data_IF_459510867356
#
_entry.id   IF_459510867356
#
_cell.length_a   1.000
_cell.length_b   1.000
_cell.length_c   1.000
_cell.angle_alpha   90.00
_cell.angle_beta   90.00
_cell.angle_gamma   90.00
#
_symmetry.space_group_name_H-M   'P 1'
#
loop_
_entity.id
_entity.type
_entity.pdbx_description
1 polymer ?
#
# COMPACT_ATOMS: atom_id res chain seq x y z
N UNK A 1 -34.51 -59.34 26.03
CA UNK A 1 -33.69 -59.25 24.65
C UNK A 1 -33.13 -57.65 24.15
N UNK A 2 -31.64 -57.74 23.92
CA UNK A 2 -31.29 -56.37 24.06
C UNK A 2 -31.45 -56.00 22.39
N UNK A 3 -31.49 -54.79 22.13
CA UNK A 3 -31.60 -53.83 21.09
C UNK A 3 -30.66 -52.51 20.94
N UNK A 4 -29.25 -52.37 21.12
CA UNK A 4 -28.63 -51.18 21.24
C UNK A 4 -29.14 -50.32 19.82
N UNK A 5 -29.53 -48.84 19.99
CA UNK A 5 -29.97 -47.90 18.83
C UNK A 5 -28.90 -47.16 19.50
N UNK A 6 -27.71 -47.20 18.99
CA UNK A 6 -26.38 -45.67 19.06
C UNK A 6 -27.41 -44.70 18.00
N UNK A 7 -27.99 -43.55 18.17
CA UNK A 7 -28.75 -42.49 17.43
C UNK A 7 -27.39 -41.75 17.90
N UNK A 8 -26.41 -41.63 16.99
CA UNK A 8 -25.09 -41.32 16.09
C UNK A 8 -24.77 -39.65 16.66
N UNK A 9 -24.16 -39.22 17.05
CA UNK A 9 -23.71 -37.84 17.22
C UNK A 9 -23.00 -37.31 16.30
N UNK A 10 -24.27 -36.93 15.36
CA UNK A 10 -23.74 -36.84 13.37
C UNK A 10 -25.00 -35.48 13.37
N UNK A 11 -24.94 -34.81 13.94
CA UNK A 11 -25.17 -33.17 13.96
C UNK A 11 -24.60 -32.22 14.10
N UNK A 12 -23.51 -32.45 15.25
CA UNK A 12 -22.71 -31.24 15.65
C UNK A 12 -21.22 -30.80 14.98
N UNK A 13 -20.82 -31.80 14.43
CA UNK A 13 -19.11 -31.46 13.84
C UNK A 13 -18.84 -30.65 12.51
N UNK A 14 -20.65 -30.02 11.91
CA UNK A 14 -20.67 -29.14 10.76
C UNK A 14 -20.42 -27.95 10.70
N UNK A 15 -21.07 -27.44 12.33
CA UNK A 15 -20.94 -25.68 12.47
C UNK A 15 -19.90 -25.02 12.92
N UNK A 16 -18.61 -26.08 13.14
CA UNK A 16 -17.53 -25.37 13.25
C UNK A 16 -15.80 -25.04 12.18
N UNK A 17 -16.71 -25.48 10.64
CA UNK A 17 -15.97 -24.65 10.03
C UNK A 17 -16.16 -23.95 9.16
N UNK A 18 -16.98 -23.05 9.60
CA UNK A 18 -17.29 -21.73 9.02
C UNK A 18 -16.62 -20.42 10.19
N UNK A 19 -15.43 -20.78 10.70
CA UNK A 19 -14.95 -19.24 11.19
C UNK A 19 -13.81 -19.97 10.60
N UNK A 20 -13.89 -19.32 9.12
CA UNK A 20 -13.16 -18.87 8.02
C UNK A 20 -13.11 -17.48 8.74
N UNK A 21 -11.88 -17.16 8.86
CA UNK A 21 -11.67 -15.22 9.44
C UNK A 21 -11.83 -15.21 8.02
N UNK A 22 -12.89 -14.09 7.62
CA UNK A 22 -12.68 -12.82 7.22
C UNK A 22 -12.00 -12.03 8.35
N UNK A 23 -10.76 -12.08 7.05
CA UNK A 23 -9.95 -10.34 7.74
C UNK A 23 -10.57 -9.50 6.91
N UNK A 24 -11.25 -8.82 7.68
CA UNK A 24 -11.50 -7.80 7.37
C UNK A 24 -10.20 -7.09 7.21
N UNK A 25 -9.85 -7.03 5.87
CA UNK A 25 -9.17 -6.03 5.38
C UNK A 25 -9.62 -4.38 5.51
N UNK A 26 -9.50 -4.05 7.08
CA UNK A 26 -9.78 -2.56 7.00
C UNK A 26 -8.77 -1.97 5.81
N UNK A 27 -9.14 -2.27 5.04
CA UNK A 27 -8.94 -1.21 3.13
C UNK A 27 -9.34 0.41 3.19
N UNK A 28 -8.71 0.64 4.47
CA UNK A 28 -9.31 1.70 5.08
C UNK A 28 -9.38 2.87 4.05
N UNK A 29 -10.00 4.15 3.76
CA UNK A 29 -10.19 5.42 3.12
C UNK A 29 -8.99 5.99 4.03
N UNK A 30 -7.24 5.25 4.19
CA UNK A 30 -6.89 6.02 4.68
C UNK A 30 -5.89 6.96 3.83
N UNK A 31 -5.64 8.61 4.58
CA UNK A 31 -5.07 9.30 4.09
C UNK A 31 -2.97 9.32 4.10
N UNK A 32 -2.70 9.18 3.85
CA UNK A 32 -1.55 9.37 3.20
C UNK A 32 -0.67 10.59 3.96
N UNK A 33 0.15 10.66 4.89
CA UNK A 33 0.80 12.06 5.30
C UNK A 33 2.41 11.80 4.57
N UNK A 34 2.69 13.09 3.82
CA UNK A 34 4.12 13.23 3.47
C UNK A 34 4.64 14.51 4.30
N UNK A 35 5.74 14.18 4.84
CA UNK A 35 6.89 14.89 6.14
C UNK A 35 7.75 15.37 5.18
N UNK A 36 7.92 16.46 4.89
CA UNK A 36 8.84 17.66 3.82
C UNK A 36 10.22 17.62 4.66
N UNK A 37 9.99 17.26 5.98
CA UNK A 37 11.37 17.77 6.79
C UNK A 37 12.05 16.68 6.55
N UNK A 38 11.64 15.27 7.07
CA UNK A 38 11.80 13.87 7.37
C UNK A 38 12.13 13.59 5.80
N UNK A 39 10.88 14.17 4.76
CA UNK A 39 11.10 13.25 3.39
C UNK A 39 10.46 12.10 2.99
N UNK A 40 9.73 11.63 4.16
CA UNK A 40 9.03 10.19 4.33
C UNK A 40 7.43 10.52 3.84
N UNK A 41 6.83 9.02 3.19
CA UNK A 41 5.88 9.20 2.73
C UNK A 41 5.25 7.89 3.77
N UNK A 42 3.91 8.20 4.39
CA UNK A 42 3.35 7.58 5.53
C UNK A 42 1.96 7.08 5.07
N UNK A 43 1.65 5.70 5.85
CA UNK A 43 0.13 5.61 6.06
C UNK A 43 -0.55 6.11 7.22
N UNK A 44 -1.62 6.95 6.73
CA UNK A 44 -2.18 7.93 8.27
C UNK A 44 -2.56 6.44 9.47
N UNK A 45 -1.85 6.82 10.69
CA UNK A 45 -2.41 6.29 12.03
C UNK A 45 -2.00 4.82 11.68
N UNK A 46 -0.17 4.18 10.68
CA UNK A 46 0.20 3.33 10.93
C UNK A 46 1.59 4.13 10.94
N UNK A 47 2.30 3.10 11.18
CA UNK A 47 4.32 3.42 11.75
C UNK A 47 4.99 2.79 10.19
N UNK A 48 3.71 2.03 9.04
CA UNK A 48 4.65 2.17 7.80
C UNK A 48 4.85 3.60 7.18
N UNK A 49 6.14 3.69 7.03
CA UNK A 49 7.05 4.70 6.11
C UNK A 49 7.69 3.88 4.97
N UNK A 50 7.40 5.18 4.01
CA UNK A 50 9.04 5.06 3.05
C UNK A 50 9.30 6.22 2.62
N UNK A 51 11.13 6.25 2.82
CA UNK A 51 11.70 7.53 2.24
C UNK A 51 11.12 7.65 1.03
N UNK A 52 11.23 9.32 0.77
CA UNK A 52 11.15 9.21 -1.10
C UNK A 52 12.14 9.04 -2.01
N UNK A 53 13.41 8.97 -0.90
CA UNK A 53 14.65 8.89 -1.93
C UNK A 53 14.81 7.43 -2.17
N UNK A 54 14.04 6.30 -2.03
CA UNK A 54 13.87 5.15 -2.73
C UNK A 54 13.34 5.33 -4.05
N UNK A 55 12.34 6.52 -4.50
CA UNK A 55 12.04 6.75 -6.07
C UNK A 55 13.90 6.83 -6.84
N UNK A 56 14.76 7.22 -6.08
CA UNK A 56 16.01 7.35 -6.59
C UNK A 56 17.50 6.61 -6.19
N UNK A 57 17.79 5.45 -6.94
CA UNK A 57 17.29 4.78 -8.53
C UNK A 57 15.94 4.16 -8.55
N UNK A 58 14.75 4.73 -9.29
CA UNK A 58 14.28 3.73 -9.70
C UNK A 58 13.78 3.16 -11.00
N UNK A 59 13.30 2.42 -12.15
CA UNK A 59 13.00 2.40 -13.02
C UNK A 59 11.51 2.11 -13.13
N UNK A 60 10.67 2.84 -12.55
CA UNK A 60 9.11 2.91 -12.46
C UNK A 60 8.34 4.22 -12.24
N UNK A 61 9.25 5.23 -12.08
CA UNK A 61 8.76 6.96 -12.22
C UNK A 61 7.94 6.79 -13.25
N UNK A 62 7.65 5.90 -14.61
CA UNK A 62 6.76 6.11 -15.43
C UNK A 62 5.58 5.63 -15.27
N UNK A 63 5.71 4.82 -13.98
CA UNK A 63 4.57 4.42 -13.31
C UNK A 63 3.17 5.46 -12.34
N UNK A 64 4.03 6.55 -11.85
CA UNK A 64 4.12 7.47 -11.18
C UNK A 64 3.20 8.61 -12.33
N UNK A 65 3.96 8.66 -13.21
CA UNK A 65 3.92 9.65 -14.23
C UNK A 65 2.61 9.55 -15.25
N UNK A 66 2.59 8.10 -15.02
CA UNK A 66 1.13 8.04 -15.90
C UNK A 66 -0.31 8.09 -14.95
N UNK A 67 -0.04 7.72 -13.44
CA UNK A 67 -1.06 8.41 -12.54
C UNK A 67 -1.48 9.58 -12.63
N UNK A 68 -0.77 10.17 -12.48
CA UNK A 68 -0.44 11.90 -12.57
C UNK A 68 -0.78 12.40 -13.85
N UNK A 69 -1.01 11.53 -15.12
CA UNK A 69 -1.34 12.04 -16.48
C UNK A 69 -0.46 12.87 -16.89
N UNK A 70 0.94 12.82 -16.63
CA UNK A 70 1.83 13.61 -17.44
C UNK A 70 2.34 12.77 -18.18
N UNK A 71 3.10 13.58 -19.09
CA UNK A 71 3.24 13.48 -20.73
C UNK A 71 4.63 12.06 -20.67
N UNK A 72 4.41 11.29 -21.80
CA UNK A 72 5.19 10.22 -22.13
C UNK A 72 6.59 10.36 -21.85
N UNK A 73 7.55 10.34 -21.09
CA UNK A 73 8.65 10.83 -21.11
C UNK A 73 9.53 10.25 -20.51
N UNK A 74 11.40 10.03 -19.86
CA UNK A 74 11.62 9.86 -19.26
C UNK A 74 11.85 10.65 -18.12
N UNK A 75 11.61 9.98 -17.12
CA UNK A 75 11.46 10.78 -15.32
C UNK A 75 12.57 10.28 -14.29
N UNK A 76 12.99 10.98 -13.99
CA UNK A 76 14.25 10.96 -12.78
C UNK A 76 13.69 11.96 -11.87
N UNK A 77 13.27 11.56 -10.56
CA UNK A 77 13.28 12.42 -9.55
C UNK A 77 14.06 12.26 -8.46
N UNK A 78 14.28 13.55 -7.36
CA UNK A 78 14.71 13.73 -6.42
C UNK A 78 13.86 13.57 -5.12
N UNK A 79 13.88 12.83 -3.98
CA UNK A 79 13.15 13.24 -2.96
C UNK A 79 12.32 14.35 -2.76
N UNK A 80 12.77 15.29 -2.97
CA UNK A 80 12.17 16.93 -3.13
C UNK A 80 11.73 16.93 -4.14
N UNK A 81 11.70 16.89 -5.55
CA UNK A 81 10.71 16.66 -6.42
C UNK A 81 9.27 15.94 -6.53
N UNK A 82 9.95 14.56 -6.13
CA UNK A 82 8.77 13.63 -5.70
C UNK A 82 7.72 14.53 -4.73
N UNK A 83 8.26 14.61 -3.33
CA UNK A 83 7.68 15.54 -2.44
C UNK A 83 6.53 16.36 -3.01
N UNK A 84 7.58 17.38 -4.22
CA UNK A 84 6.68 18.89 -4.59
C UNK A 84 5.68 18.45 -5.21
N UNK A 85 5.50 16.72 -6.07
CA UNK A 85 4.70 16.18 -7.24
C UNK A 85 3.54 15.88 -6.66
N UNK A 86 3.97 15.54 -4.92
CA UNK A 86 2.96 14.79 -3.96
C UNK A 86 1.71 15.54 -3.62
N UNK A 87 2.38 17.00 -3.05
CA UNK A 87 2.00 18.63 -2.69
C UNK A 87 1.42 19.27 -3.70
N UNK A 88 1.76 19.31 -4.80
CA UNK A 88 1.27 19.97 -5.91
C UNK A 88 0.86 18.64 -6.93
N UNK A 89 -0.12 18.23 -6.88
CA UNK A 89 -0.84 17.35 -8.54
C UNK A 89 -0.78 18.20 -9.25
N UNK A 90 0.00 17.81 -10.72
CA UNK A 90 -0.20 18.66 -12.01
C UNK A 90 -1.61 18.35 -12.79
N UNK A 91 -2.35 17.53 -12.18
CA UNK A 91 -3.65 17.31 -12.79
C UNK A 91 -4.79 17.49 -12.00
N UNK A 92 -4.27 18.51 -11.11
CA UNK A 92 -5.48 18.60 -9.69
C UNK A 92 -6.36 17.31 -9.25
N UNK A 93 -5.68 16.26 -9.49
CA UNK A 93 -6.78 15.37 -8.81
C UNK A 93 -7.01 15.49 -7.48
N UNK A 94 -6.28 15.70 -6.50
CA UNK A 94 -6.22 16.37 -4.97
C UNK A 94 -6.13 17.56 -5.21
N UNK A 95 -6.66 18.30 -3.32
CA UNK A 95 -5.49 19.08 -2.65
C UNK A 95 -5.12 18.73 -1.11
N UNK A 96 -4.30 18.75 -1.27
CA UNK A 96 -3.42 18.41 0.22
C UNK A 96 -3.77 19.51 1.13
N UNK A 97 -3.77 18.71 2.50
CA UNK A 97 -4.33 19.82 3.77
C UNK A 97 -3.02 19.48 4.59
N UNK A 98 -2.45 20.90 5.00
CA UNK A 98 -1.40 21.25 5.87
C UNK A 98 -1.73 20.77 7.36
N UNK A 99 -1.05 19.56 7.41
CA UNK A 99 -1.63 19.16 9.12
C UNK A 99 -0.51 19.64 10.54
N UNK A 100 0.54 20.75 9.70
CA UNK A 100 1.37 21.02 10.71
C UNK A 100 3.26 21.24 10.36
N UNK A 101 3.86 21.38 10.52
CA UNK A 101 5.18 21.13 11.06
C UNK A 101 5.88 20.33 9.72
N UNK A 102 5.67 21.02 8.67
CA UNK A 102 6.25 20.49 7.44
C UNK A 102 5.27 19.10 6.60
N UNK A 103 4.05 18.86 7.53
CA UNK A 103 3.43 17.65 7.43
C UNK A 103 2.32 18.26 6.46
N UNK A 104 2.16 17.20 5.46
CA UNK A 104 0.69 17.23 4.81
C UNK A 104 0.13 15.42 4.61
N UNK A 105 -1.42 15.98 4.30
CA UNK A 105 -2.54 15.04 4.31
C UNK A 105 -2.99 14.89 3.13
N UNK A 106 -2.91 13.78 2.59
CA UNK A 106 -2.94 13.93 1.13
C UNK A 106 -4.11 12.84 0.69
N UNK A 107 -5.37 13.00 0.25
CA UNK A 107 -6.49 11.50 0.11
C UNK A 107 -6.03 10.53 -0.61
N UNK A 108 -6.49 9.26 -0.40
CA UNK A 108 -6.40 8.22 -0.60
C UNK A 108 -6.87 8.66 -2.33
N UNK A 109 -5.81 8.68 -3.32
CA UNK A 109 -6.25 8.79 -4.82
C UNK A 109 -5.71 8.00 -5.45
N UNK A 110 -5.35 7.32 -6.69
CA UNK A 110 -4.67 6.62 -7.60
C UNK A 110 -3.15 7.08 -7.66
N UNK A 111 -3.21 8.08 -8.03
CA UNK A 111 -2.03 8.52 -7.81
C UNK A 111 -1.21 8.62 -6.45
N UNK A 112 -1.98 8.92 -5.55
CA UNK A 112 -1.06 9.31 -4.09
C UNK A 112 -0.96 7.46 -3.56
N UNK A 113 -1.92 6.32 -4.15
CA UNK A 113 -1.80 5.00 -4.00
C UNK A 113 -0.90 4.23 -4.91
N UNK A 114 -0.04 5.01 -6.06
CA UNK A 114 0.69 4.24 -6.87
C UNK A 114 2.33 4.72 -6.54
N UNK A 115 2.37 6.00 -5.82
CA UNK A 115 3.50 6.75 -5.28
C UNK A 115 4.03 5.77 -4.36
N UNK A 116 2.91 5.26 -3.34
CA UNK A 116 3.36 4.43 -2.25
C UNK A 116 3.89 3.16 -2.89
N UNK A 117 3.41 2.70 -4.16
CA UNK A 117 3.22 1.18 -4.34
C UNK A 117 4.52 1.12 -5.11
N UNK A 118 4.97 1.85 -5.77
CA UNK A 118 6.48 2.17 -6.62
C UNK A 118 7.67 2.04 -5.15
N UNK A 119 7.66 3.25 -4.16
CA UNK A 119 7.98 3.32 -3.09
C UNK A 119 8.30 1.58 -2.17
N UNK A 120 7.35 1.30 -1.61
CA UNK A 120 7.73 0.08 -1.15
C UNK A 120 8.26 -1.32 -2.07
N UNK A 121 7.56 -1.07 -3.33
CA UNK A 121 8.44 -2.05 -4.28
C UNK A 121 9.96 -1.60 -4.60
N UNK A 122 10.01 -0.44 -4.29
CA UNK A 122 11.66 -0.19 -4.54
C UNK A 122 12.54 -0.58 -2.98
N UNK A 123 11.80 -0.18 -2.15
CA UNK A 123 11.87 -0.64 -0.90
C UNK A 123 12.81 -2.03 -0.75
N UNK A 124 11.70 -3.05 -1.26
CA UNK A 124 11.73 -4.86 -1.07
C UNK A 124 12.93 -5.04 -2.24
N UNK A 125 12.96 -4.02 -3.12
CA UNK A 125 14.32 -4.70 -4.38
C UNK A 125 15.27 -4.33 -3.52
N UNK A 126 15.70 -3.33 -2.84
CA UNK A 126 17.07 -2.48 -2.39
C UNK A 126 17.44 -3.46 -0.86
N UNK A 127 16.14 -3.48 -0.23
CA UNK A 127 16.51 -4.32 1.03
C UNK A 127 16.57 -5.58 1.65
N UNK A 128 15.60 -6.31 0.35
CA UNK A 128 14.85 -7.63 0.99
C UNK A 128 15.39 -8.79 -0.03
N UNK A 129 15.74 -8.14 -1.53
CA UNK A 129 15.90 -9.31 -2.66
C UNK A 129 17.37 -9.71 -2.57
N UNK A 130 18.32 -9.24 -1.73
CA UNK A 130 19.81 -9.35 -0.94
C UNK A 130 20.03 -10.37 -0.45
N UNK A 131 19.16 -10.46 1.00
CA UNK A 131 18.97 -12.09 1.70
C UNK A 131 18.79 -13.36 1.19
N UNK A 132 20.28 -13.51 0.18
CA UNK A 132 19.80 -14.84 -0.74
C UNK A 132 19.48 -16.26 0.48
N UNK A 133 18.43 -16.96 0.24
CA UNK A 133 17.97 -18.02 0.71
C UNK A 133 17.22 -18.16 1.24
N UNK A 134 16.07 -17.22 1.87
CA UNK A 134 15.08 -17.36 2.46
C UNK A 134 13.84 -16.36 2.13
N UNK A 135 13.85 -16.25 0.91
CA UNK A 135 12.43 -15.11 0.93
C UNK A 135 11.24 -15.76 -0.64
N UNK A 136 11.24 -17.40 -0.32
CA UNK A 136 10.35 -18.51 -1.07
C UNK A 136 8.87 -18.14 -0.08
N UNK A 137 8.55 -17.97 0.62
CA UNK A 137 7.97 -17.57 1.94
C UNK A 137 6.83 -15.63 1.64
N UNK A 138 7.83 -15.32 1.54
CA UNK A 138 7.68 -13.27 1.62
C UNK A 138 7.13 -12.61 0.25
N UNK A 139 6.19 -12.71 0.31
CA UNK A 139 5.08 -11.93 -0.95
C UNK A 139 5.59 -10.91 -1.35
N UNK A 140 5.64 -10.69 -2.19
CA UNK A 140 6.25 -9.00 -2.81
C UNK A 140 5.08 -8.29 -2.67
N UNK A 141 5.38 -6.88 -2.40
CA UNK A 141 4.56 -6.04 -2.14
C UNK A 141 3.43 -5.93 -3.00
N UNK A 142 1.90 -6.94 -2.86
CA UNK A 142 0.94 -6.21 -3.59
C UNK A 142 0.32 -4.98 -3.93
N UNK A 143 0.51 -4.58 -5.13
CA UNK A 143 -0.13 -2.94 -5.45
C UNK A 143 -1.14 -3.09 -4.58
N UNK A 144 -1.63 -2.26 -4.23
CA UNK A 144 -2.84 -1.69 -3.46
C UNK A 144 -4.15 -1.15 -4.24
N UNK A 145 -4.41 -1.81 -5.62
CA UNK A 145 -4.96 -1.33 -7.05
C UNK A 145 -6.60 -1.52 -6.19
N UNK A 146 -7.34 -1.12 -6.24
CA UNK A 146 -8.81 -0.60 -6.53
C UNK A 146 -9.38 -2.39 -6.08
N UNK A 147 -9.99 -2.55 -4.44
CA UNK A 147 -11.65 -1.93 -4.76
C UNK A 147 -12.27 -0.91 -4.72
N UNK A 148 -12.54 -0.68 -5.84
CA UNK A 148 -13.44 0.60 -6.40
C UNK A 148 -14.95 -0.46 -5.96
N UNK A 149 -15.78 -0.47 -5.08
CA UNK A 149 -17.34 -1.04 -5.44
C UNK A 149 -18.01 -0.51 -6.22
N UNK A 150 -18.21 -2.01 -6.68
CA UNK A 150 -19.26 -1.72 -7.93
C UNK A 150 -20.48 -1.52 -7.58
#
# INVERSE_FOLDING_TARGET
MLQIMRFGASGFLLLLCLAGCASDGHFGSQNYIVDLDKQCYCIEGSSDCHLLSLINPSFREDWIADAYGMPKQYYSWSASELANLLINPPDNSYQPEPIGGGQYRLPPTFATHMVWDVLAMEYFTLYRDDDGFMSVLELRPQPRRFSVPH
#
